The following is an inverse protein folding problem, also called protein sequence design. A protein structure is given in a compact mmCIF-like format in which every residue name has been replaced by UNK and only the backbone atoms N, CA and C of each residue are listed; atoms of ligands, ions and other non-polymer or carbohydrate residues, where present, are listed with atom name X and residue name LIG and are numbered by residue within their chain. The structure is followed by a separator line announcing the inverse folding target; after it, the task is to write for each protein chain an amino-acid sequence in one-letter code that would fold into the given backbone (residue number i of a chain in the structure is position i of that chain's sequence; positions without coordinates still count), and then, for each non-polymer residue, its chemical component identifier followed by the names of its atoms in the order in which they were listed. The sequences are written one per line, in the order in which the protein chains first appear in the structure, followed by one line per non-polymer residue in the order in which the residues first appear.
data_IF_329747137454
#
_entry.id   IF_329747137454
#
_cell.length_a   1.000
_cell.length_b   1.000
_cell.length_c   1.000
_cell.angle_alpha   90.00
_cell.angle_beta   90.00
_cell.angle_gamma   90.00
#
_symmetry.space_group_name_H-M   'P 1'
#
loop_
_entity.id
_entity.type
_entity.pdbx_description
1 polymer ?
#
# COMPACT_ATOMS: atom_id res chain seq x y z
N UNK A 1 21.96 -18.78 -21.62
CA UNK A 1 20.73 -18.77 -21.18
C UNK A 1 21.23 -17.70 -20.51
N UNK A 2 21.35 -15.94 -20.04
CA UNK A 2 22.14 -15.04 -19.64
C UNK A 2 21.29 -14.49 -18.17
N UNK A 3 21.38 -15.16 -16.80
CA UNK A 3 21.18 -14.16 -16.15
C UNK A 3 21.44 -12.72 -15.83
N UNK A 4 21.43 -11.99 -16.32
CA UNK A 4 21.18 -10.64 -15.92
C UNK A 4 21.40 -10.01 -14.81
N UNK A 5 22.86 -9.90 -14.04
CA UNK A 5 23.14 -9.80 -13.34
C UNK A 5 21.97 -7.96 -13.09
N UNK A 6 20.58 -7.87 -11.80
CA UNK A 6 20.37 -7.48 -11.59
C UNK A 6 21.19 -7.01 -10.00
N UNK A 7 21.60 -5.40 -10.78
CA UNK A 7 22.47 -5.09 -9.31
C UNK A 7 21.02 -4.98 -8.44
N UNK A 8 21.50 -5.43 -6.99
CA UNK A 8 20.27 -5.46 -6.29
C UNK A 8 20.06 -4.32 -5.21
N UNK A 9 19.41 -3.48 -6.24
CA UNK A 9 19.33 -2.02 -5.75
C UNK A 9 18.53 -2.47 -4.26
N UNK A 10 18.72 -1.24 -3.51
CA UNK A 10 18.14 -1.64 -2.00
C UNK A 10 16.81 -1.47 -2.29
N UNK A 11 15.63 -2.57 -1.26
CA UNK A 11 14.54 -2.18 -1.04
C UNK A 11 14.30 -0.78 -0.21
N UNK A 12 13.08 -0.19 -1.07
CA UNK A 12 12.84 1.33 -0.46
C UNK A 12 11.28 1.17 0.74
N UNK A 13 10.65 0.51 -0.03
CA UNK A 13 9.33 -0.01 0.69
C UNK A 13 9.30 -1.94 1.01
N UNK A 14 8.88 -2.01 2.09
CA UNK A 14 8.54 -3.16 2.75
C UNK A 14 7.28 -3.69 2.82
N UNK A 15 6.82 -4.84 1.68
CA UNK A 15 5.68 -5.28 2.02
C UNK A 15 5.46 -6.65 3.07
N UNK A 16 4.88 -6.54 3.43
CA UNK A 16 4.81 -7.24 5.10
C UNK A 16 2.98 -8.22 5.14
N UNK A 17 3.20 -9.31 5.02
CA UNK A 17 1.65 -9.76 5.59
C UNK A 17 1.54 -11.22 6.59
N UNK A 18 0.88 -11.22 7.31
CA UNK A 18 0.42 -11.87 8.53
C UNK A 18 -0.22 -13.07 8.06
N UNK A 19 -0.11 -13.99 6.72
CA UNK A 19 -0.50 -15.00 6.22
C UNK A 19 0.08 -14.90 4.80
N UNK A 20 0.56 -16.00 4.01
CA UNK A 20 0.45 -16.24 2.72
C UNK A 20 -1.09 -16.01 1.78
N UNK A 21 -2.15 -16.11 2.62
CA UNK A 21 -3.86 -15.71 2.11
C UNK A 21 -4.23 -14.53 1.99
N UNK A 22 -3.19 -13.69 2.65
CA UNK A 22 -3.19 -12.49 2.35
C UNK A 22 -2.79 -11.88 1.18
N UNK A 23 -1.90 -12.80 0.36
CA UNK A 23 -0.95 -12.48 -1.03
C UNK A 23 -1.30 -11.58 -2.08
N UNK A 24 -2.86 -12.34 -1.99
CA UNK A 24 -3.80 -11.94 -3.42
C UNK A 24 -4.41 -10.36 -3.24
N UNK A 25 -4.30 -9.78 -2.24
CA UNK A 25 -4.86 -8.31 -1.82
C UNK A 25 -3.47 -7.63 -2.24
N UNK A 26 -2.48 -7.97 -1.02
CA UNK A 26 -1.09 -7.16 -0.51
C UNK A 26 -0.52 -7.43 -1.95
N UNK A 27 -0.22 -8.54 -3.12
CA UNK A 27 0.37 -8.27 -4.66
C UNK A 27 -0.22 -6.78 -4.92
N UNK A 28 -0.92 -6.75 -4.91
CA UNK A 28 -1.94 -4.78 -5.75
C UNK A 28 -0.85 -4.09 -5.55
N UNK A 29 -0.47 -3.84 -4.22
CA UNK A 29 1.10 -2.74 -3.88
C UNK A 29 2.04 -3.08 -4.37
N UNK A 30 2.14 -4.67 -5.02
CA UNK A 30 3.40 -5.01 -5.41
C UNK A 30 3.86 -4.58 -6.57
N UNK A 31 2.23 -4.53 -7.47
CA UNK A 31 2.12 -4.63 -9.14
C UNK A 31 2.39 -2.91 -9.05
N UNK A 32 1.50 -1.65 -8.03
CA UNK A 32 1.75 -0.51 -8.01
C UNK A 32 3.35 -0.32 -7.91
N UNK A 33 4.06 -0.76 -6.99
CA UNK A 33 5.18 0.07 -7.32
C UNK A 33 6.18 -0.62 -8.22
N UNK A 34 5.93 -2.10 -8.75
CA UNK A 34 6.65 -2.01 -10.12
C UNK A 34 6.12 -1.58 -10.96
N UNK A 35 5.33 -1.19 -11.48
CA UNK A 35 4.84 0.20 -12.22
C UNK A 35 5.34 0.99 -12.54
N UNK A 36 5.84 1.62 -11.27
CA UNK A 36 6.77 2.55 -10.77
C UNK A 36 7.99 2.36 -10.68
N UNK A 37 8.46 1.52 -10.80
CA UNK A 37 9.90 0.80 -10.72
C UNK A 37 10.82 1.14 -9.33
N UNK A 38 9.72 1.24 -7.97
CA UNK A 38 10.43 1.30 -7.15
C UNK A 38 10.70 -0.14 -6.35
N UNK A 39 12.12 -0.40 -6.07
CA UNK A 39 12.63 -1.34 -5.49
C UNK A 39 11.64 -1.64 -4.30
N UNK A 40 11.28 -2.68 -3.79
CA UNK A 40 10.27 -3.28 -2.59
C UNK A 40 11.10 -4.57 -2.57
N UNK A 41 10.75 -5.39 -1.56
CA UNK A 41 10.46 -6.26 -0.98
C UNK A 41 9.05 -6.76 -0.29
N UNK A 42 8.65 -8.55 -0.86
CA UNK A 42 7.50 -8.74 -0.07
C UNK A 42 8.05 -10.12 0.54
N UNK A 43 7.24 -10.11 1.97
CA UNK A 43 7.42 -11.31 3.18
C UNK A 43 6.34 -11.34 3.80
N UNK A 44 6.31 -12.79 4.14
CA UNK A 44 5.27 -13.45 5.37
C UNK A 44 5.93 -12.68 6.72
N UNK A 45 5.22 -12.16 7.43
CA UNK A 45 5.31 -11.60 8.88
C UNK A 45 4.05 -11.95 9.77
N UNK A 46 4.21 -12.90 10.72
CA UNK A 46 3.36 -12.97 11.48
C UNK A 46 3.47 -12.50 13.17
N UNK A 47 2.69 -11.65 13.44
CA UNK A 47 2.54 -11.10 14.50
C UNK A 47 2.16 -11.93 15.34
N UNK A 48 1.39 -13.07 15.58
CA UNK A 48 0.79 -13.89 16.29
C UNK A 48 1.92 -15.21 16.32
N UNK A 49 2.25 -15.97 14.89
CA UNK A 49 3.16 -17.24 14.60
C UNK A 49 4.38 -16.96 15.19
N UNK A 50 5.25 -15.87 14.66
CA UNK A 50 6.21 -15.40 14.50
C UNK A 50 7.15 -13.99 15.45
N UNK A 51 6.63 -13.27 16.71
CA UNK A 51 6.82 -12.41 17.18
C UNK A 51 8.56 -12.16 16.74
N UNK A 52 9.17 -12.99 17.24
CA UNK A 52 10.58 -13.43 16.94
C UNK A 52 10.51 -12.15 15.39
N UNK A 53 10.45 -13.03 14.30
CA UNK A 53 10.78 -12.20 13.44
C UNK A 53 10.57 -10.86 13.07
N UNK A 54 8.95 -11.02 13.30
CA UNK A 54 8.29 -9.70 13.41
C UNK A 54 8.42 -8.05 14.17
N UNK A 55 9.18 -8.50 15.06
CA UNK A 55 10.59 -7.47 15.98
C UNK A 55 11.65 -7.58 15.05
N UNK A 56 12.53 -8.77 14.43
CA UNK A 56 13.28 -8.03 13.67
C UNK A 56 13.01 -8.05 12.27
N UNK A 57 12.09 -7.77 11.77
CA UNK A 57 11.97 -7.03 10.65
C UNK A 57 11.63 -5.41 10.63
N UNK A 58 11.08 -4.95 11.98
CA UNK A 58 10.90 -3.85 12.59
C UNK A 58 11.96 -3.23 12.28
N UNK A 59 13.08 -3.80 13.66
CA UNK A 59 13.82 -3.43 14.31
C UNK A 59 14.87 -3.05 12.97
N UNK A 60 15.27 -3.94 12.22
CA UNK A 60 16.20 -4.15 10.91
C UNK A 60 15.93 -3.50 9.40
N UNK A 61 14.69 -2.77 9.57
CA UNK A 61 13.81 -2.40 8.37
C UNK A 61 14.96 -0.72 7.55
N UNK A 62 14.85 -0.13 8.58
CA UNK A 62 15.15 1.32 7.96
C UNK A 62 17.01 1.11 7.99
N UNK A 63 18.11 0.02 8.96
CA UNK A 63 19.21 -0.25 8.18
C UNK A 63 19.43 -0.94 6.78
N UNK A 64 18.69 -1.59 6.52
CA UNK A 64 18.60 -2.44 5.22
C UNK A 64 17.82 -1.56 3.81
N UNK A 65 17.26 0.09 4.37
CA UNK A 65 17.10 1.09 3.76
C UNK A 65 15.69 1.22 2.95
N UNK A 66 14.55 0.48 3.72
CA UNK A 66 13.57 0.54 3.78
C UNK A 66 13.25 2.13 4.65
N UNK A 67 11.99 2.70 3.60
CA UNK A 67 11.66 4.01 3.96
C UNK A 67 10.14 4.07 4.49
N UNK A 68 9.28 3.22 4.02
CA UNK A 68 8.02 2.77 4.47
C UNK A 68 7.82 1.16 3.89
N UNK A 69 6.71 1.03 4.97
CA UNK A 69 6.42 -0.36 5.07
C UNK A 69 4.76 -0.18 4.85
N UNK A 70 4.77 -1.36 4.14
CA UNK A 70 2.88 -1.05 4.24
C UNK A 70 3.06 -2.59 4.74
N UNK A 71 1.82 -2.71 5.76
CA UNK A 71 1.57 -4.20 6.73
C UNK A 71 -0.31 -4.56 6.13
N UNK A 72 -0.21 -5.45 5.77
CA UNK A 72 -1.50 -6.13 5.52
C UNK A 72 -2.04 -7.26 6.88
N UNK A 73 -2.83 -6.93 7.62
CA UNK A 73 -3.64 -8.31 8.40
C UNK A 73 -5.17 -8.35 8.16
N UNK A 74 -5.79 -9.61 8.58
CA UNK A 74 -7.07 -9.96 8.47
C UNK A 74 -7.51 -9.89 9.94
N UNK A 75 -9.02 -9.97 10.53
CA UNK A 75 -9.07 -10.59 11.70
C UNK A 75 -8.85 -9.86 12.72
N UNK A 76 -7.97 -10.28 13.47
CA UNK A 76 -7.48 -9.65 14.75
C UNK A 76 -6.13 -8.68 13.86
N UNK A 77 -6.30 -7.83 13.16
CA UNK A 77 -4.92 -7.51 12.53
C UNK A 77 -3.65 -6.59 13.37
N UNK A 78 -3.26 -7.13 14.22
CA UNK A 78 -2.40 -6.80 15.19
C UNK A 78 -1.23 -6.03 14.09
N UNK A 79 -0.23 -6.49 13.26
CA UNK A 79 0.63 -6.67 12.74
C UNK A 79 1.00 -5.33 12.75
N UNK A 80 -0.42 -4.70 11.58
CA UNK A 80 0.06 -3.26 11.43
C UNK A 80 0.95 -2.21 12.94
N UNK A 81 0.32 -2.21 13.31
CA UNK A 81 0.41 -1.68 14.74
C UNK A 81 1.56 -2.13 15.58
N UNK A 82 1.77 -3.16 15.82
CA UNK A 82 2.89 -4.12 16.50
C UNK A 82 4.24 -3.31 15.39
N UNK A 83 3.87 -3.59 14.17
CA UNK A 83 5.18 -2.96 13.48
C UNK A 83 5.55 -1.51 13.38
N UNK A 84 4.13 -0.26 13.80
CA UNK A 84 4.49 1.06 13.88
C UNK A 84 5.02 1.21 15.23
N UNK A 85 4.94 0.52 16.51
CA UNK A 85 5.60 0.46 17.60
C UNK A 85 6.81 0.41 17.86
N UNK A 86 7.42 -0.71 16.70
CA UNK A 86 8.63 -1.59 17.02
C UNK A 86 10.10 -0.49 16.14
N UNK A 87 9.17 0.13 15.44
CA UNK A 87 10.15 0.67 14.21
C UNK A 87 9.95 2.59 13.99
N UNK A 88 10.39 3.11 13.17
CA UNK A 88 10.09 5.04 13.23
C UNK A 88 9.75 5.08 11.67
N UNK A 89 9.80 4.26 11.27
CA UNK A 89 9.34 4.00 10.04
C UNK A 89 7.71 4.51 9.59
N UNK A 90 7.24 4.91 8.22
CA UNK A 90 5.84 5.35 8.21
C UNK A 90 5.54 3.93 7.80
N UNK A 91 4.20 3.48 8.58
CA UNK A 91 3.37 2.34 8.30
C UNK A 91 2.13 2.89 8.16
N UNK A 92 2.07 1.87 6.38
CA UNK A 92 0.44 1.86 6.09
C UNK A 92 -0.06 0.58 6.19
N UNK A 93 -1.26 0.48 7.02
CA UNK A 93 -1.87 -0.98 7.20
C UNK A 93 -2.93 -0.90 6.30
N UNK A 94 -3.12 -2.07 6.01
CA UNK A 94 -4.10 -2.72 4.67
C UNK A 94 -4.79 -3.87 5.57
N UNK A 95 -6.36 -3.23 6.14
CA UNK A 95 -7.04 -4.61 6.58
C UNK A 95 -7.16 -5.22 5.52
N UNK A 96 -7.77 -6.33 5.95
CA UNK A 96 -7.56 -7.63 4.96
C UNK A 96 -9.20 -8.34 5.07
N UNK A 97 -10.38 -8.70 4.57
CA UNK A 97 -11.14 -9.50 4.44
C UNK A 97 -10.37 -11.24 4.44
N UNK A 98 -10.39 -11.75 6.03
CA UNK A 98 -9.81 -13.20 5.30
C UNK A 98 -10.98 -13.75 5.93
N UNK A 99 -10.86 -15.04 6.28
CA UNK A 99 -11.96 -16.24 6.09
C UNK A 99 -12.71 -16.18 7.53
N UNK A 100 -11.62 -15.68 8.39
CA UNK A 100 -12.19 -15.30 9.90
C UNK A 100 -12.62 -14.31 10.40
N UNK A 101 -12.86 -12.99 9.27
CA UNK A 101 -12.93 -11.56 9.20
C UNK A 101 -14.05 -11.85 9.90
N UNK A 102 -14.90 -10.76 10.88
CA UNK A 102 -16.30 -10.36 10.54
C UNK A 102 -16.66 -9.13 9.84
N UNK A 103 -17.08 -9.56 8.29
CA UNK A 103 -17.33 -8.77 7.54
C UNK A 103 -16.22 -7.34 7.23
N UNK A 104 -14.73 -8.08 7.90
CA UNK A 104 -13.74 -6.89 7.39
C UNK A 104 -13.81 -5.78 8.74
N UNK A 105 -14.69 -5.45 9.32
CA UNK A 105 -14.85 -4.48 10.69
C UNK A 105 -13.79 -4.82 11.34
N UNK A 106 -13.63 -5.95 11.72
CA UNK A 106 -12.51 -6.59 12.71
C UNK A 106 -11.32 -5.92 12.27
N UNK A 107 -10.55 -6.44 11.10
CA UNK A 107 -9.76 -5.45 10.83
C UNK A 107 -9.39 -4.44 10.31
N UNK A 108 -10.61 -3.39 9.80
CA UNK A 108 -10.62 -2.04 10.04
C UNK A 108 -10.27 -2.02 11.08
N UNK A 109 -11.11 -1.66 12.03
CA UNK A 109 -10.70 -1.11 13.72
C UNK A 109 -9.32 -1.65 14.19
N UNK A 110 -9.39 -2.40 13.86
CA UNK A 110 -8.31 -3.27 14.90
C UNK A 110 -6.43 -2.28 13.84
N UNK A 111 -6.83 -2.06 12.91
CA UNK A 111 -6.05 -1.30 12.36
C UNK A 111 -6.10 0.56 12.47
N UNK A 112 -7.16 0.42 12.85
CA UNK A 112 -7.85 2.22 12.45
C UNK A 112 -7.49 3.01 13.84
N UNK A 113 -7.51 2.03 15.40
CA UNK A 113 -7.74 2.19 16.54
C UNK A 113 -5.93 2.28 17.10
N UNK A 114 -5.48 2.93 16.43
CA UNK A 114 -4.05 2.92 17.10
C UNK A 114 -4.05 4.23 18.57
N UNK A 115 -2.95 3.68 19.80
CA UNK A 115 -3.15 4.39 20.88
C UNK A 115 -2.19 6.10 20.54
N UNK A 116 -2.26 7.37 21.29
CA UNK A 116 -1.65 8.08 20.88
C UNK A 116 -0.04 7.79 20.74
N UNK A 117 1.02 7.89 19.81
CA UNK A 117 2.25 7.77 19.87
C UNK A 117 2.61 6.67 18.82
N UNK A 118 1.88 6.23 18.14
CA UNK A 118 1.85 4.49 17.25
C UNK A 118 0.88 4.73 16.13
N UNK A 119 1.16 5.91 15.39
CA UNK A 119 0.51 6.07 14.06
C UNK A 119 0.75 4.90 13.04
N UNK A 120 -0.24 4.56 12.63
CA UNK A 120 -0.78 3.83 11.16
C UNK A 120 -1.48 4.68 10.17
N UNK A 121 -0.99 4.63 9.30
CA UNK A 121 -1.88 5.01 7.97
C UNK A 121 -2.81 4.39 7.64
N UNK A 122 -3.82 4.11 7.80
CA UNK A 122 -4.56 3.33 7.37
C UNK A 122 -5.73 3.60 5.88
N UNK A 123 -5.39 2.34 4.93
CA UNK A 123 -6.21 2.39 3.84
C UNK A 123 -7.83 1.46 4.03
N UNK A 124 -8.34 1.86 2.55
CA UNK A 124 -9.34 1.25 2.61
C UNK A 124 -9.69 -0.44 3.06
N UNK A 125 -10.96 -1.07 3.08
CA UNK A 125 -10.58 -3.21 3.41
C UNK A 125 -10.18 -3.43 1.78
N UNK A 126 -9.24 -3.87 1.91
CA UNK A 126 -8.50 -4.67 0.77
C UNK A 126 -7.74 -3.38 -0.11
N UNK A 127 -7.56 -2.63 0.45
CA UNK A 127 -6.53 -1.58 -0.55
C UNK A 127 -5.74 -1.66 -0.73
N UNK A 128 -4.98 -2.44 -1.17
CA UNK A 128 -3.82 -2.65 -0.74
C UNK A 128 -2.90 -1.87 -2.43
N UNK A 129 -3.64 -1.20 -3.46
CA UNK A 129 -3.28 -0.97 -4.44
C UNK A 129 -2.91 0.81 -3.77
N UNK A 130 -4.23 1.57 -2.97
CA UNK A 130 -3.91 2.96 -2.18
C UNK A 130 -2.83 2.55 -1.19
N UNK A 131 -2.41 2.00 -0.85
CA UNK A 131 -1.28 1.59 0.03
C UNK A 131 -0.22 1.61 -0.40
N UNK A 132 -0.13 0.59 -2.00
CA UNK A 132 1.26 1.50 -2.66
C UNK A 132 1.12 2.42 -3.48
N UNK A 133 0.08 3.25 -3.48
CA UNK A 133 0.55 4.54 -4.34
C UNK A 133 0.42 5.92 -2.92
N UNK A 134 0.08 5.30 -1.75
CA UNK A 134 0.51 6.17 -0.94
C UNK A 134 2.08 6.12 0.13
N UNK A 135 2.24 4.86 -0.34
CA UNK A 135 4.00 4.53 -0.07
C UNK A 135 4.87 5.50 -1.28
N UNK A 136 4.43 5.45 -2.38
CA UNK A 136 5.13 6.33 -3.64
C UNK A 136 5.05 7.98 -3.44
N UNK A 137 3.85 8.43 -2.45
CA UNK A 137 3.43 9.34 -2.31
C UNK A 137 4.48 9.78 -1.02
N UNK A 138 4.89 9.12 -0.31
CA UNK A 138 5.54 9.97 1.05
C UNK A 138 7.11 9.53 0.15
N UNK A 139 7.48 8.38 -0.47
CA UNK A 139 8.85 8.86 -1.26
C UNK A 139 8.60 9.96 -2.27
N UNK A 140 8.09 10.32 -3.09
CA UNK A 140 7.89 11.77 -3.58
C UNK A 140 8.14 13.04 -3.10
N UNK A 141 7.87 13.08 -1.89
CA UNK A 141 8.38 13.98 -0.67
C UNK A 141 9.95 14.67 -0.71
N UNK A 142 10.56 13.43 -0.98
CA UNK A 142 12.40 13.66 -1.46
C UNK A 142 12.79 13.75 -2.66
N UNK A 143 11.63 13.20 -3.92
CA UNK A 143 12.13 12.83 -5.34
C UNK A 143 11.48 13.16 -6.18
N UNK A 144 11.86 14.49 -6.72
CA UNK A 144 10.56 15.27 -7.87
C UNK A 144 10.52 14.64 -8.99
N UNK A 145 11.56 13.79 -9.53
CA UNK A 145 11.06 12.33 -10.54
C UNK A 145 10.17 11.75 -10.42
N UNK A 146 9.64 10.91 -9.01
CA UNK A 146 8.75 10.01 -8.52
C UNK A 146 7.75 11.05 -8.75
N UNK A 147 7.90 12.39 -7.99
CA UNK A 147 7.06 13.17 -7.73
C UNK A 147 5.79 13.59 -9.39
N UNK A 148 6.96 13.93 -10.44
CA UNK A 148 6.07 14.14 -11.61
C UNK A 148 5.33 13.10 -12.59
N UNK A 149 5.91 11.14 -12.24
CA UNK A 149 5.59 10.68 -12.92
C UNK A 149 4.20 10.14 -11.79
N UNK A 150 3.64 10.71 -10.62
CA UNK A 150 2.77 10.82 -9.59
C UNK A 150 1.48 11.38 -10.54
N UNK A 151 2.14 12.70 -11.02
CA UNK A 151 1.35 13.97 -11.23
C UNK A 151 0.84 13.39 -12.73
N UNK A 152 1.78 12.41 -13.79
CA UNK A 152 0.72 12.11 -14.73
C UNK A 152 0.01 11.00 -14.09
N UNK A 153 0.39 9.89 -13.75
CA UNK A 153 -0.38 9.09 -13.14
C UNK A 153 -2.04 9.58 -12.93
N UNK A 154 -1.92 10.98 -12.04
CA UNK A 154 -3.09 11.84 -11.73
C UNK A 154 -3.97 11.88 -12.94
N UNK A 155 -3.18 12.49 -13.81
CA UNK A 155 -3.79 13.08 -15.37
C UNK A 155 -4.56 12.22 -15.94
N UNK A 156 -3.56 10.76 -15.63
CA UNK A 156 -4.09 9.35 -16.69
C UNK A 156 -5.99 8.91 -15.76
N UNK A 157 -6.08 9.18 -14.78
CA UNK A 157 -6.72 8.89 -13.81
C UNK A 157 -7.91 9.71 -14.42
N UNK A 158 -7.66 11.09 -14.41
CA UNK A 158 -8.68 11.88 -15.17
C UNK A 158 -9.28 11.75 -16.41
N UNK A 159 -8.09 11.64 -17.27
CA UNK A 159 -8.43 11.26 -18.83
C UNK A 159 -9.43 10.11 -18.89
N UNK A 160 -9.18 8.84 -18.52
CA UNK A 160 -9.85 7.99 -18.29
C UNK A 160 -11.33 7.96 -17.50
N UNK A 161 -11.77 8.91 -16.85
CA UNK A 161 -13.12 9.53 -16.25
C UNK A 161 -13.91 9.93 -17.85
N UNK A 162 -13.14 11.58 -18.04
CA UNK A 162 -13.46 11.89 -19.42
C UNK A 162 -13.98 11.40 -20.56
N UNK A 163 -13.18 10.13 -20.81
CA UNK A 163 -13.39 9.01 -21.91
C UNK A 163 -14.89 8.45 -21.40
N UNK A 164 -15.12 8.23 -20.14
CA UNK A 164 -16.08 7.56 -19.92
C UNK A 164 -17.95 8.28 -20.10
N UNK A 165 -17.19 9.55 -19.35
CA UNK A 165 -17.95 11.00 -19.75
C UNK A 165 -18.61 10.72 -21.21
N UNK A 166 -17.51 10.93 -21.80
CA UNK A 166 -18.18 11.05 -23.39
C UNK A 166 -18.65 9.89 -23.95
N UNK A 167 -18.44 8.71 -23.32
CA UNK A 167 -19.30 7.54 -24.16
C UNK A 167 -20.68 7.34 -23.50
N UNK A 168 -21.14 7.95 -21.98
CA UNK A 168 -22.42 8.17 -21.67
C UNK A 168 -22.74 9.48 -22.32
N UNK A 169 -22.35 10.26 -22.45
CA UNK A 169 -23.11 11.75 -22.95
C UNK A 169 -23.46 11.20 -24.67
N UNK A 170 -22.85 10.36 -25.32
CA UNK A 170 -23.16 9.47 -26.36
C UNK A 170 -24.72 8.46 -26.62
N UNK A 171 -25.07 8.09 -25.12
CA UNK A 171 -25.79 7.64 -25.36
C UNK A 171 -27.24 8.27 -24.58
N UNK A 172 -26.59 9.38 -23.43
CA UNK A 172 -27.39 9.76 -22.36
C UNK A 172 -27.33 11.32 -22.48
N UNK A 173 -27.62 12.30 -23.63
CA UNK A 173 -27.45 13.70 -23.46
C UNK A 173 -27.93 14.00 -22.33
N UNK A 174 -27.11 15.51 -21.67
CA UNK A 174 -27.42 16.17 -20.18
C UNK A 174 -27.14 17.35 -20.91
N UNK A 175 -27.70 18.39 -19.50
CA UNK A 175 -27.34 19.72 -19.92
C UNK A 175 -26.22 20.33 -18.97
N UNK A 176 -25.71 19.27 -17.69
CA UNK A 176 -24.87 20.02 -16.78
C UNK A 176 -22.87 19.82 -18.31
N UNK A 177 -22.71 18.84 -19.31
CA UNK A 177 -21.83 19.14 -20.08
C UNK A 177 -22.18 19.97 -21.37
N UNK A 178 -23.41 20.57 -21.28
CA UNK A 178 -23.83 21.78 -22.10
C UNK A 178 -23.35 23.57 -21.49
N UNK A 179 -22.88 23.62 -20.03
CA UNK A 179 -22.56 24.61 -19.53
C UNK A 179 -21.50 24.97 -19.74
N UNK A 180 -20.75 26.33 -20.06
CA UNK A 180 -19.93 26.99 -20.27
C UNK A 180 -19.14 27.01 -18.69
N UNK A 181 -18.01 26.01 -19.14
CA UNK A 181 -16.71 26.13 -17.32
C UNK A 181 -16.03 27.90 -17.59
#
# INVERSE_FOLDING_TARGET
MNTKNMDATKPLVGIIMGSDSDLSVMKQAADVLQQFSIPFELTVVSAHRTPQRMMEYAGTAAARGIKVIIAGAGGAAHLPGMIASSCILPVIGVPILSSNSIDGWDSVLSILQMPSGVPVATVALNGASNAGLLALQILATSDTSLSAKLAIHKKELQSKVADKIKGLKDLYPNDFDQAPH
#
